data_IF_844530741315
#
_entry.id   IF_844530741315
#
_cell.length_a   1.000
_cell.length_b   1.000
_cell.length_c   1.000
_cell.angle_alpha   90.00
_cell.angle_beta   90.00
_cell.angle_gamma   90.00
#
_symmetry.space_group_name_H-M   'P 1'
#
loop_
_entity.id
_entity.type
_entity.pdbx_description
1 polymer ?
#
# COMPACT_ATOMS: atom_id res chain seq x y z
N UNK A 1 26.49 13.11 -15.42
CA UNK A 1 27.56 14.70 -15.44
C UNK A 1 27.25 14.98 -14.02
N UNK A 2 27.31 15.39 -12.63
CA UNK A 2 27.05 15.32 -11.40
C UNK A 2 27.27 16.91 -11.56
N UNK A 3 25.98 17.81 -11.75
CA UNK A 3 25.94 18.97 -11.52
C UNK A 3 25.27 19.81 -9.90
N UNK A 4 26.63 20.23 -9.04
CA UNK A 4 26.30 20.55 -7.90
C UNK A 4 25.05 21.76 -7.37
N UNK A 5 24.36 22.08 -8.37
CA UNK A 5 23.35 23.02 -8.23
C UNK A 5 21.97 21.74 -8.91
N UNK A 6 20.79 21.62 -8.23
CA UNK A 6 19.95 20.70 -8.51
C UNK A 6 19.05 21.30 -9.36
N UNK A 7 18.34 20.49 -9.89
CA UNK A 7 17.38 21.72 -10.82
C UNK A 7 16.21 21.40 -10.22
N UNK A 8 15.47 22.27 -10.67
CA UNK A 8 13.81 22.02 -9.97
C UNK A 8 13.00 20.75 -10.11
N UNK A 9 13.05 19.78 -11.04
CA UNK A 9 13.09 18.83 -11.03
C UNK A 9 13.89 17.53 -10.17
N UNK A 10 15.01 17.97 -9.72
CA UNK A 10 15.87 16.90 -9.16
C UNK A 10 15.51 17.63 -7.64
N UNK A 11 15.60 18.78 -7.29
CA UNK A 11 14.88 19.35 -6.01
C UNK A 11 13.28 18.54 -5.66
N UNK A 12 12.15 18.45 -6.41
CA UNK A 12 11.18 17.63 -6.19
C UNK A 12 11.42 16.08 -5.90
N UNK A 13 12.21 15.38 -6.57
CA UNK A 13 12.75 13.95 -6.47
C UNK A 13 13.39 13.58 -5.18
N UNK A 14 14.34 14.84 -4.80
CA UNK A 14 15.15 14.71 -3.70
C UNK A 14 14.13 14.71 -2.01
N UNK A 15 13.63 15.79 -2.33
CA UNK A 15 12.36 15.78 -1.55
C UNK A 15 11.38 15.11 -1.15
N UNK A 16 10.87 14.48 -2.15
CA UNK A 16 9.99 12.95 -2.19
C UNK A 16 10.87 12.22 -1.39
N UNK A 17 12.40 11.77 -2.14
CA UNK A 17 13.15 10.83 -1.56
C UNK A 17 13.56 10.72 0.01
N UNK A 18 13.81 12.43 0.29
CA UNK A 18 13.67 12.25 1.91
C UNK A 18 12.29 12.69 2.80
N UNK A 19 11.76 12.54 2.35
CA UNK A 19 10.11 12.40 2.55
C UNK A 19 10.17 10.39 3.36
N UNK A 20 10.05 10.05 2.24
CA UNK A 20 9.88 8.45 2.07
C UNK A 20 10.62 7.97 2.76
N UNK A 21 12.21 8.29 3.12
CA UNK A 21 13.16 7.63 3.88
C UNK A 21 12.72 8.20 5.57
N UNK A 22 12.50 9.05 5.51
CA UNK A 22 12.13 9.39 7.32
C UNK A 22 10.77 8.77 7.89
N UNK A 23 9.70 8.28 6.80
CA UNK A 23 8.32 7.52 7.01
C UNK A 23 9.02 6.26 7.42
N UNK A 24 10.12 5.66 6.65
CA UNK A 24 10.22 4.90 6.58
C UNK A 24 11.22 4.03 7.78
N UNK A 25 11.86 4.91 8.01
CA UNK A 25 12.88 4.85 9.24
C UNK A 25 12.24 5.17 10.90
N UNK A 26 10.79 5.98 10.83
CA UNK A 26 10.24 5.83 11.81
C UNK A 26 9.38 4.73 11.80
N UNK A 27 8.63 4.32 10.88
CA UNK A 27 8.12 3.01 11.01
C UNK A 27 8.62 1.42 11.24
N UNK A 28 10.33 1.69 10.46
CA UNK A 28 10.39 0.20 10.60
C UNK A 28 12.26 0.10 10.74
N UNK A 29 12.63 1.12 11.08
CA UNK A 29 13.86 1.24 11.73
C UNK A 29 15.11 1.16 11.20
N UNK A 30 14.79 0.13 10.35
CA UNK A 30 15.64 -0.49 8.55
C UNK A 30 15.38 -0.26 7.47
N UNK A 31 16.86 0.33 6.98
CA UNK A 31 16.61 0.96 5.25
C UNK A 31 16.92 0.35 4.43
N UNK A 32 16.93 -1.40 4.70
CA UNK A 32 17.33 -2.68 4.15
C UNK A 32 15.92 -2.41 3.00
N UNK A 33 14.54 -1.95 3.15
CA UNK A 33 13.12 -1.97 2.72
C UNK A 33 13.00 -0.61 1.75
N UNK A 34 14.14 0.20 2.15
CA UNK A 34 13.59 1.69 1.21
C UNK A 34 13.36 1.47 -0.08
N UNK A 35 14.41 0.99 -1.01
CA UNK A 35 13.88 1.35 -2.27
C UNK A 35 13.03 0.08 -2.83
N UNK A 36 12.17 -0.59 -2.07
CA UNK A 36 11.22 -1.22 -2.64
C UNK A 36 9.48 -0.34 -2.37
N UNK A 37 9.96 -0.09 -1.01
CA UNK A 37 8.60 1.33 -0.46
C UNK A 37 8.95 2.35 -1.34
N UNK A 38 10.18 2.89 -1.89
CA UNK A 38 10.28 4.03 -2.68
C UNK A 38 9.29 3.45 -4.16
N UNK A 39 9.88 2.72 -4.40
CA UNK A 39 9.34 2.10 -5.91
C UNK A 39 7.69 1.98 -5.97
N UNK A 40 7.21 1.59 -5.20
CA UNK A 40 6.05 1.29 -4.94
C UNK A 40 5.25 2.32 -4.49
N UNK A 41 5.40 3.19 -4.06
CA UNK A 41 5.04 4.47 -3.94
C UNK A 41 5.06 5.15 -5.25
N UNK A 42 6.06 5.87 -5.61
CA UNK A 42 6.03 5.98 -7.38
C UNK A 42 5.46 5.62 -7.90
N UNK A 43 4.80 4.09 -8.01
CA UNK A 43 4.21 3.74 -8.82
C UNK A 43 2.69 3.60 -8.69
N UNK A 44 2.13 3.67 -7.45
CA UNK A 44 1.19 4.12 -7.54
C UNK A 44 0.77 6.14 -7.63
N UNK A 45 1.39 6.15 -7.68
CA UNK A 45 1.31 8.09 -6.92
C UNK A 45 1.25 8.18 -9.04
N UNK A 46 2.22 7.49 -9.52
CA UNK A 46 2.35 8.09 -11.43
C UNK A 46 1.06 7.56 -11.86
N UNK A 47 0.68 6.27 -11.59
CA UNK A 47 -0.86 5.61 -11.96
C UNK A 47 -2.00 6.45 -11.46
N UNK A 48 -1.89 6.83 -10.38
CA UNK A 48 -3.02 7.75 -9.98
C UNK A 48 -2.75 8.85 -10.23
N UNK A 49 -1.77 9.76 -10.88
CA UNK A 49 -2.07 11.11 -11.44
C UNK A 49 -2.30 10.79 -13.00
N UNK A 50 -1.65 10.34 -13.79
CA UNK A 50 -2.00 10.09 -15.09
C UNK A 50 -4.04 9.26 -15.05
N UNK A 51 -3.68 9.13 -13.81
CA UNK A 51 -5.69 8.41 -13.71
C UNK A 51 -6.52 10.45 -13.63
N UNK A 52 -6.35 10.97 -13.34
CA UNK A 52 -6.88 12.19 -13.21
C UNK A 52 -6.61 13.04 -14.45
N UNK A 53 -6.04 12.62 -15.53
CA UNK A 53 -6.21 12.47 -17.25
C UNK A 53 -7.39 12.42 -17.83
N UNK A 54 -8.43 13.77 -18.13
CA UNK A 54 -9.82 13.51 -18.99
C UNK A 54 -9.35 12.34 -19.94
N UNK A 55 -9.96 11.53 -20.39
CA UNK A 55 -10.27 10.47 -21.02
C UNK A 55 -9.47 9.58 -21.17
N UNK A 56 -8.04 9.10 -19.92
CA UNK A 56 -7.36 7.79 -20.02
C UNK A 56 -7.87 6.87 -19.35
N UNK A 57 -7.87 6.00 -19.26
CA UNK A 57 -8.35 4.46 -18.67
C UNK A 57 -7.32 4.36 -17.37
N UNK A 58 -7.51 4.57 -16.48
CA UNK A 58 -6.92 4.15 -14.80
C UNK A 58 -6.39 2.42 -14.74
N UNK A 59 -5.43 2.02 -14.48
CA UNK A 59 -4.76 0.86 -14.77
C UNK A 59 -5.07 0.59 -13.35
N UNK A 60 -5.02 1.63 -11.96
CA UNK A 60 -5.73 0.95 -10.91
C UNK A 60 -6.93 0.99 -10.44
N UNK A 61 -7.68 1.27 -11.39
CA UNK A 61 -9.51 1.21 -11.01
C UNK A 61 -9.74 0.01 -11.53
N UNK A 62 -8.81 -0.87 -11.89
CA UNK A 62 -9.13 -2.59 -12.69
C UNK A 62 -8.25 -3.06 -11.03
N UNK A 63 -9.97 -4.05 -10.54
CA UNK A 63 -9.76 -4.60 -8.93
C UNK A 63 -9.03 -5.65 -9.08
N UNK A 64 -8.34 -6.50 -10.43
CA UNK A 64 -7.26 -7.53 -10.55
C UNK A 64 -5.90 -6.73 -10.31
N UNK A 65 -5.77 -5.43 -10.77
CA UNK A 65 -4.28 -4.65 -10.57
C UNK A 65 -4.05 -4.59 -9.02
N UNK A 66 -5.19 -3.92 -8.55
CA UNK A 66 -4.98 -3.57 -7.32
C UNK A 66 -4.87 -4.45 -5.92
N UNK A 67 -5.87 -5.62 -5.98
CA UNK A 67 -6.35 -6.47 -5.11
C UNK A 67 -4.90 -7.32 -5.33
N UNK A 68 -3.96 -7.81 -6.79
CA UNK A 68 -2.90 -9.00 -7.32
C UNK A 68 -1.90 -8.02 -6.49
N UNK A 69 -1.30 -6.75 -6.81
CA UNK A 69 -0.45 -5.86 -6.17
C UNK A 69 -0.55 -5.79 -4.12
N UNK A 70 -1.49 -6.07 -4.00
CA UNK A 70 -1.92 -6.01 -2.43
C UNK A 70 -1.55 -7.06 -1.92
N UNK A 71 -1.84 -8.44 -2.60
CA UNK A 71 -1.56 -9.82 -2.41
C UNK A 71 -0.31 -10.30 -2.52
N UNK A 72 0.44 -9.88 -3.32
CA UNK A 72 1.68 -10.15 -3.85
C UNK A 72 2.38 -9.28 -2.64
N UNK A 73 2.64 -8.17 -1.99
CA UNK A 73 3.16 -7.69 -0.83
C UNK A 73 2.47 -8.76 0.94
N UNK A 74 1.56 -9.02 0.36
CA UNK A 74 1.58 -10.06 1.57
C UNK A 74 2.09 -10.98 2.02
N UNK A 75 2.17 -11.97 0.31
CA UNK A 75 2.86 -12.90 0.47
C UNK A 75 4.26 -12.78 0.62
N UNK A 76 4.92 -11.66 -0.04
CA UNK A 76 6.65 -11.49 -0.07
C UNK A 76 6.83 -10.91 1.73
N UNK A 77 5.41 -9.96 2.55
CA UNK A 77 6.18 -9.95 4.26
C UNK A 77 5.84 -11.42 5.19
N UNK A 78 4.79 -12.52 4.39
CA UNK A 78 4.63 -13.55 4.84
C UNK A 78 6.09 -14.60 4.91
N UNK A 79 6.31 -14.62 3.45
CA UNK A 79 7.50 -15.43 3.07
C UNK A 79 8.89 -14.83 4.30
N UNK A 80 9.02 -13.33 4.23
CA UNK A 80 10.11 -12.70 5.12
C UNK A 80 9.91 -12.98 6.22
N UNK A 81 8.31 -13.08 6.93
CA UNK A 81 8.40 -13.03 8.45
C UNK A 81 8.59 -14.15 8.94
N UNK A 82 8.25 -15.51 7.93
CA UNK A 82 8.93 -16.79 8.17
C UNK A 82 10.36 -17.03 7.90
N UNK A 83 10.93 -16.55 7.25
CA UNK A 83 12.35 -16.64 7.06
C UNK A 83 13.43 -15.87 7.89
N UNK A 84 12.75 -14.71 8.67
CA UNK A 84 13.42 -14.21 10.01
C UNK A 84 13.27 -14.70 11.19
N UNK A 85 11.97 -15.26 11.34
CA UNK A 85 11.77 -15.88 12.51
C UNK A 85 11.31 -17.11 12.56
N UNK A 86 11.05 -17.67 11.69
CA UNK A 86 10.82 -19.46 11.94
C UNK A 86 9.81 -19.51 12.83
N UNK A 87 10.28 -20.41 13.44
CA UNK A 87 8.62 -21.24 15.07
C UNK A 87 8.25 -20.08 15.30
N UNK A 88 8.99 -18.95 15.53
CA UNK A 88 8.45 -17.75 16.36
C UNK A 88 6.94 -17.33 15.70
N UNK A 89 7.08 -17.21 13.81
CA UNK A 89 6.26 -17.23 13.70
C UNK A 89 5.18 -16.91 14.26
N UNK A 90 4.27 -18.39 14.65
CA UNK A 90 3.24 -18.59 15.35
C UNK A 90 2.87 -17.95 16.23
N UNK A 91 4.36 -17.05 17.27
CA UNK A 91 3.91 -16.58 18.48
C UNK A 91 3.04 -15.38 18.09
N UNK A 92 3.13 -14.70 16.84
CA UNK A 92 2.44 -13.29 16.73
C UNK A 92 0.95 -13.61 16.72
N UNK A 93 0.77 -14.82 16.64
CA UNK A 93 -0.90 -15.40 17.12
C UNK A 93 -1.20 -15.52 17.84
N UNK A 94 -0.30 -15.35 19.23
CA UNK A 94 -0.77 -15.67 20.04
C UNK A 94 -0.20 -14.96 20.94
N UNK A 95 -1.35 -13.25 21.27
CA UNK A 95 -1.09 -12.57 22.61
C UNK A 95 -0.59 -12.87 23.82
N UNK A 96 0.89 -12.71 24.29
CA UNK A 96 1.48 -12.94 25.73
C UNK A 96 0.38 -12.68 26.72
N UNK A 97 0.23 -13.68 27.68
CA UNK A 97 -0.39 -13.29 28.60
C UNK A 97 -2.17 -13.83 28.67
N UNK A 98 -2.90 -14.61 27.44
CA UNK A 98 -4.25 -14.72 27.62
C UNK A 98 -4.13 -16.76 27.88
N UNK A 99 -5.40 -16.52 28.65
CA UNK A 99 -6.11 -17.91 29.55
C UNK A 99 -6.09 -19.42 27.78
N UNK A 100 -5.46 -20.13 28.62
CA UNK A 100 -5.05 -21.45 27.73
C UNK A 100 -6.21 -21.95 27.10
N UNK A 101 -7.89 -21.46 27.72
CA UNK A 101 -8.85 -21.76 27.17
C UNK A 101 -9.53 -21.37 25.67
N UNK A 102 -8.96 -19.75 25.76
CA UNK A 102 -9.36 -18.71 25.04
C UNK A 102 -8.40 -18.62 24.00
N UNK A 103 -7.32 -19.56 23.41
CA UNK A 103 -6.34 -19.38 22.70
C UNK A 103 -6.49 -19.80 21.50
N UNK A 104 -7.47 -20.92 21.33
CA UNK A 104 -8.13 -21.53 20.08
C UNK A 104 -9.12 -20.31 19.11
N UNK A 105 -9.87 -19.77 20.30
CA UNK A 105 -10.62 -18.70 19.41
C UNK A 105 -9.65 -17.57 18.64
N UNK A 106 -8.84 -17.26 19.53
CA UNK A 106 -8.21 -15.53 19.60
C UNK A 106 -6.95 -16.09 17.84
N UNK A 107 -6.61 -16.78 17.94
CA UNK A 107 -5.50 -17.82 16.85
C UNK A 107 -6.81 -17.62 15.61
N UNK A 108 -7.65 -17.74 15.57
CA UNK A 108 -9.06 -17.74 14.16
C UNK A 108 -9.56 -16.54 13.73
N UNK A 109 -9.86 -15.61 15.04
CA UNK A 109 -9.48 -13.94 14.62
C UNK A 109 -8.33 -13.14 13.88
N UNK A 110 -7.09 -13.84 14.54
CA UNK A 110 -5.91 -13.31 14.35
C UNK A 110 -5.49 -13.49 13.07
N UNK A 111 -5.96 -14.82 12.23
CA UNK A 111 -5.82 -15.49 11.07
C UNK A 111 -6.55 -14.96 9.85
N UNK A 112 -7.98 -14.46 9.96
CA UNK A 112 -8.72 -13.91 9.70
C UNK A 112 -8.24 -12.55 9.78
N UNK A 113 -7.67 -11.55 10.57
CA UNK A 113 -7.62 -9.87 10.33
C UNK A 113 -6.25 -10.41 9.71
N UNK A 114 -5.40 -10.78 9.86
CA UNK A 114 -4.25 -10.97 8.85
C UNK A 114 -4.45 -11.18 7.73
N UNK A 115 -5.44 -11.88 7.14
CA UNK A 115 -5.92 -12.04 5.69
C UNK A 115 -6.56 -10.63 5.29
N UNK A 116 -7.86 -10.31 6.32
CA UNK A 116 -8.28 -9.34 5.84
C UNK A 116 -7.38 -7.57 5.17
N UNK A 117 -6.37 -7.88 6.47
CA UNK A 117 -5.31 -6.59 6.35
C UNK A 117 -4.82 -6.21 4.56
N UNK A 118 -4.60 -7.89 3.57
CA UNK A 118 -4.64 -7.74 2.27
C UNK A 118 -5.35 -7.50 1.28
N UNK A 119 -6.92 -7.66 1.36
CA UNK A 119 -8.06 -7.23 0.72
C UNK A 119 -8.54 -5.78 1.72
N UNK A 120 -8.05 -5.87 2.83
CA UNK A 120 -8.26 -3.68 3.15
C UNK A 120 -7.46 -2.89 2.65
N UNK A 121 -6.16 -3.22 2.08
CA UNK A 121 -5.16 -2.54 1.24
C UNK A 121 -5.46 -1.97 0.08
N UNK A 122 -5.80 -3.66 -0.73
CA UNK A 122 -6.29 -3.09 -2.10
C UNK A 122 -7.31 -2.44 -1.92
N UNK A 123 -8.39 -3.19 -1.42
CA UNK A 123 -9.41 -2.36 -1.69
C UNK A 123 -9.68 -0.48 -1.46
N UNK A 124 -8.74 -0.55 -0.62
CA UNK A 124 -8.44 0.78 -0.55
C UNK A 124 -8.09 2.10 -1.04
N UNK A 125 -7.56 1.41 -2.49
CA UNK A 125 -6.53 2.01 -3.60
C UNK A 125 -7.74 1.76 -4.59
N UNK A 126 -8.40 0.91 -4.68
CA UNK A 126 -9.24 0.95 -5.86
C UNK A 126 -10.60 0.91 -5.18
N UNK A 127 -11.28 1.32 -4.35
CA UNK A 127 -12.78 2.45 -3.72
C UNK A 127 -12.18 3.77 -4.05
N UNK A 128 -11.19 4.15 -3.43
CA UNK A 128 -10.55 5.78 -4.01
C UNK A 128 -10.65 6.35 -5.24
N UNK A 129 -10.20 5.33 -6.15
CA UNK A 129 -10.44 5.62 -7.39
C UNK A 129 -11.32 5.43 -8.10
N UNK A 130 -12.32 4.28 -8.00
CA UNK A 130 -13.24 4.44 -8.48
C UNK A 130 -14.56 5.21 -8.23
N UNK A 131 -14.72 5.55 -6.86
CA UNK A 131 -15.05 6.45 -6.64
C UNK A 131 -15.42 8.06 -6.76
N UNK A 132 -14.04 7.97 -6.40
CA UNK A 132 -13.32 9.77 -7.33
C UNK A 132 -13.91 9.99 -8.71
N UNK A 133 -13.69 9.09 -9.78
CA UNK A 133 -14.07 8.85 -11.16
C UNK A 133 -15.66 8.72 -11.37
N UNK A 134 -16.11 8.04 -10.70
CA UNK A 134 -17.79 8.09 -10.49
C UNK A 134 -18.60 9.04 -10.21
N UNK A 135 -17.91 9.85 -9.01
CA UNK A 135 -18.37 11.06 -8.74
C UNK A 135 -18.78 11.80 -9.66
N UNK A 136 -16.71 12.34 -10.19
CA UNK A 136 -16.73 13.57 -11.08
C UNK A 136 -17.47 13.33 -12.47
N UNK A 137 -18.15 12.11 -12.80
CA UNK A 137 -18.81 11.62 -14.19
C UNK A 137 -20.30 12.08 -13.59
N UNK A 138 -20.91 11.47 -12.37
CA UNK A 138 -22.08 12.17 -12.05
C UNK A 138 -22.31 13.66 -11.94
N UNK A 139 -21.55 14.15 -11.04
CA UNK A 139 -21.45 15.76 -11.45
C UNK A 139 -21.38 16.27 -12.64
N UNK A 140 -20.80 15.89 -13.51
CA UNK A 140 -20.51 16.33 -15.09
C UNK A 140 -21.56 15.96 -15.84
N UNK A 141 -22.46 14.79 -15.51
CA UNK A 141 -23.74 14.59 -16.35
C UNK A 141 -24.52 15.33 -15.90
N UNK A 142 -24.53 15.46 -14.57
CA UNK A 142 -25.75 16.66 -13.60
C UNK A 142 -25.75 18.05 -14.14
N UNK A 143 -24.44 18.36 -14.41
CA UNK A 143 -24.26 19.74 -14.72
C UNK A 143 -24.49 20.24 -16.29
N UNK A 144 -24.02 19.09 -16.98
CA UNK A 144 -24.72 18.97 -18.49
C UNK A 144 -26.12 19.35 -19.02
N UNK A 145 -26.92 18.24 -17.95
CA UNK A 145 -28.55 18.23 -18.30
C UNK A 145 -29.30 19.19 -17.38
N UNK A 146 -28.70 20.46 -16.79
CA UNK A 146 -29.01 21.58 -16.24
C UNK A 146 -28.79 22.89 -17.18
#
# INVERSE_FOLDING_TARGET
>A
KMKLIPNKESILLESLFASINTIVRDQIGREVYLPFIYSLFLFILCSNLVGNIPYTFTITTSIIVSIGLSFTILIGVTILGLSIHKIHFFSFFIPSGTPLALVPLLVLIELISYLARAFSLGIRLFANMVAGHTLLKILSTFLFKM
#
